data_IF_813111388670
#
_entry.id   IF_813111388670
#
_cell.length_a   1.000
_cell.length_b   1.000
_cell.length_c   1.000
_cell.angle_alpha   90.00
_cell.angle_beta   90.00
_cell.angle_gamma   90.00
#
_symmetry.space_group_name_H-M   'P 1'
#
loop_
_entity.id
_entity.type
_entity.pdbx_description
1 polymer ?
#
# COMPACT_ATOMS: atom_id res chain seq x y z
N UNK A 1 12.88 -8.29 -20.50
CA UNK A 1 12.31 -6.91 -20.35
C UNK A 1 11.98 -6.04 -21.33
N UNK A 2 13.56 -5.54 -21.72
CA UNK A 2 13.45 -4.67 -22.83
C UNK A 2 13.70 -5.18 -24.11
N UNK A 3 12.84 -6.64 -25.03
CA UNK A 3 12.94 -6.72 -26.16
C UNK A 3 11.44 -6.98 -26.67
N UNK A 4 10.86 -7.49 -25.31
CA UNK A 4 9.20 -7.69 -25.82
C UNK A 4 8.44 -6.61 -25.66
N UNK A 5 7.08 -6.58 -26.92
CA UNK A 5 6.64 -5.29 -27.12
C UNK A 5 6.03 -5.27 -25.41
N UNK A 6 5.88 -3.77 -24.97
CA UNK A 6 5.45 -2.71 -23.54
C UNK A 6 3.99 -3.47 -23.83
N UNK A 7 3.12 -3.57 -24.78
CA UNK A 7 2.05 -3.86 -24.57
C UNK A 7 1.42 -5.43 -24.05
N UNK A 8 2.29 -5.75 -24.38
CA UNK A 8 2.30 -7.58 -23.93
C UNK A 8 2.73 -7.47 -22.42
N UNK A 9 4.05 -6.95 -22.23
CA UNK A 9 5.01 -6.96 -20.85
C UNK A 9 3.95 -6.70 -20.24
N UNK A 10 3.25 -5.21 -20.20
CA UNK A 10 3.23 -4.90 -18.75
C UNK A 10 2.04 -5.76 -18.47
N UNK A 11 1.03 -6.33 -18.75
CA UNK A 11 -0.22 -6.74 -18.33
C UNK A 11 0.43 -8.13 -17.67
N UNK A 12 1.44 -8.81 -17.93
CA UNK A 12 1.85 -9.87 -18.06
C UNK A 12 2.55 -10.13 -16.59
N UNK A 13 2.95 -8.69 -16.21
CA UNK A 13 3.70 -8.38 -15.29
C UNK A 13 2.94 -8.23 -14.01
N UNK A 14 1.22 -7.10 -14.47
CA UNK A 14 0.72 -6.48 -13.94
C UNK A 14 -0.23 -7.57 -12.85
N UNK A 15 -0.46 -8.57 -14.02
CA UNK A 15 -1.84 -9.58 -13.89
C UNK A 15 -1.78 -10.03 -12.34
N UNK A 16 0.23 -10.73 -12.19
CA UNK A 16 0.06 -11.25 -10.87
C UNK A 16 0.11 -10.18 -9.46
N UNK A 17 0.27 -9.06 -10.00
CA UNK A 17 -0.03 -7.71 -8.98
C UNK A 17 -1.33 -7.44 -8.63
N UNK A 18 -1.97 -7.46 -9.64
CA UNK A 18 -3.50 -7.04 -9.57
C UNK A 18 -4.32 -8.23 -8.64
N UNK A 19 -3.98 -9.42 -8.98
CA UNK A 19 -4.61 -10.70 -8.31
C UNK A 19 -4.12 -10.12 -6.64
N UNK A 20 -2.27 -9.92 -6.12
CA UNK A 20 -2.03 -10.34 -5.09
C UNK A 20 -2.58 -9.00 -4.25
N UNK A 21 -3.11 -7.61 -5.01
CA UNK A 21 -3.38 -6.02 -4.58
C UNK A 21 -4.71 -7.37 -3.93
N UNK A 22 -5.84 -7.47 -5.03
CA UNK A 22 -6.86 -7.97 -4.60
C UNK A 22 -7.80 -9.15 -3.44
N UNK A 23 -6.21 -10.04 -3.75
CA UNK A 23 -6.57 -11.29 -2.65
C UNK A 23 -6.11 -10.22 -1.42
N UNK A 24 -4.61 -8.95 -1.07
CA UNK A 24 -4.73 -8.75 0.29
C UNK A 24 -5.91 -7.96 0.69
N UNK A 25 -6.92 -7.04 -0.26
CA UNK A 25 -8.18 -6.53 0.22
C UNK A 25 -8.91 -7.40 0.73
N UNK A 26 -9.44 -8.56 -0.11
CA UNK A 26 -10.11 -9.44 0.70
C UNK A 26 -9.49 -9.75 1.84
N UNK A 27 -8.44 -10.47 2.04
CA UNK A 27 -8.15 -10.94 3.24
C UNK A 27 -8.18 -9.71 4.63
N UNK A 28 -7.78 -8.65 4.33
CA UNK A 28 -8.25 -7.43 5.13
C UNK A 28 -9.45 -7.13 5.44
N UNK A 29 -10.75 -7.49 4.65
CA UNK A 29 -11.81 -7.80 5.08
C UNK A 29 -12.71 -8.88 5.99
N UNK A 30 -12.10 -9.89 5.19
CA UNK A 30 -12.10 -10.84 5.96
C UNK A 30 -11.88 -11.14 7.88
N UNK A 31 -10.91 -10.74 7.77
CA UNK A 31 -9.68 -10.67 9.36
C UNK A 31 -10.65 -9.23 10.06
N UNK A 32 -11.23 -8.39 9.37
CA UNK A 32 -12.07 -7.85 10.54
C UNK A 32 -13.45 -8.29 10.65
N UNK A 33 -14.40 -8.89 9.64
CA UNK A 33 -15.18 -9.47 9.43
C UNK A 33 -15.32 -10.51 11.10
N UNK A 34 -13.85 -11.45 10.77
CA UNK A 34 -13.97 -12.22 12.08
C UNK A 34 -14.02 -11.86 13.17
N UNK A 35 -13.03 -10.97 13.59
CA UNK A 35 -12.58 -10.24 14.96
C UNK A 35 -14.18 -9.37 15.29
N UNK A 36 -14.91 -8.60 14.36
CA UNK A 36 -16.08 -8.30 14.52
C UNK A 36 -17.02 -9.11 15.13
N UNK A 37 -17.41 -10.47 14.95
CA UNK A 37 -17.32 -12.02 15.52
C UNK A 37 -17.63 -12.33 16.93
N UNK A 38 -16.59 -11.63 17.33
CA UNK A 38 -16.29 -11.65 18.66
C UNK A 38 -17.04 -11.36 19.69
N UNK A 39 -18.07 -9.99 19.18
CA UNK A 39 -18.99 -9.35 20.21
C UNK A 39 -18.71 -8.81 21.45
N UNK A 40 -17.00 -8.35 20.96
CA UNK A 40 -16.66 -7.67 22.18
C UNK A 40 -16.16 -6.55 21.58
N UNK A 41 -16.34 -5.16 22.54
CA UNK A 41 -15.95 -3.99 21.89
C UNK A 41 -14.44 -3.19 22.19
N UNK A 42 -14.27 -4.40 23.78
CA UNK A 42 -12.90 -4.13 24.38
C UNK A 42 -12.03 -5.02 23.22
N UNK A 43 -12.37 -6.31 22.86
CA UNK A 43 -11.43 -6.69 21.69
C UNK A 43 -11.38 -5.85 20.49
N UNK A 44 -12.29 -6.03 19.73
CA UNK A 44 -12.27 -4.92 18.47
C UNK A 44 -11.41 -3.69 18.35
N UNK A 45 -11.41 -2.75 19.93
CA UNK A 45 -10.90 -1.66 20.18
C UNK A 45 -9.48 -1.47 20.16
N UNK A 46 -9.28 -2.76 21.17
CA UNK A 46 -7.26 -3.53 20.93
C UNK A 46 -7.30 -4.04 19.30
N UNK A 47 -7.81 -4.09 18.39
CA UNK A 47 -7.23 -4.58 17.36
C UNK A 47 -7.09 -3.28 16.61
N UNK A 48 -8.12 -1.95 16.48
CA UNK A 48 -8.13 -0.76 16.25
C UNK A 48 -7.04 -0.01 16.43
N UNK A 49 -6.41 0.09 17.50
CA UNK A 49 -5.35 0.46 18.74
C UNK A 49 -3.95 -0.06 17.26
N UNK A 50 -4.11 -1.55 17.67
CA UNK A 50 -3.07 -2.13 17.49
C UNK A 50 -2.42 -2.27 15.26
N UNK A 51 -3.65 -1.74 14.80
CA UNK A 51 -3.63 -1.57 13.47
C UNK A 51 -2.27 -1.02 13.35
N UNK A 52 -2.42 0.63 13.85
CA UNK A 52 -1.72 1.46 14.09
C UNK A 52 -0.35 1.41 13.75
N UNK A 53 0.25 0.19 14.69
CA UNK A 53 1.72 -0.28 14.77
C UNK A 53 1.95 -1.19 13.21
N UNK A 54 0.60 -1.94 12.99
CA UNK A 54 1.15 -2.61 11.75
C UNK A 54 0.92 -1.49 10.43
N UNK A 55 0.19 -0.71 10.55
CA UNK A 55 0.28 0.12 9.18
C UNK A 55 2.27 0.86 9.28
N UNK A 56 2.59 1.37 10.68
CA UNK A 56 4.25 1.53 10.89
C UNK A 56 5.02 0.39 9.87
N UNK A 57 4.57 -0.85 10.43
CA UNK A 57 5.99 -1.89 9.87
C UNK A 57 5.27 -2.31 8.77
N UNK A 58 4.37 -2.41 7.65
CA UNK A 58 3.92 -1.37 6.56
C UNK A 58 4.87 -0.97 5.76
N UNK A 59 4.46 0.14 6.49
CA UNK A 59 5.42 1.64 5.65
C UNK A 59 7.04 1.03 6.09
N UNK A 60 7.24 0.77 6.84
CA UNK A 60 8.77 0.14 6.74
C UNK A 60 8.93 -0.47 5.99
N UNK A 61 8.43 -1.82 5.61
CA UNK A 61 8.95 -2.58 4.88
C UNK A 61 8.48 -2.00 3.11
N UNK A 62 8.07 -1.21 2.86
CA UNK A 62 7.08 -0.44 1.92
C UNK A 62 8.52 0.51 1.44
N UNK A 63 9.10 0.99 2.44
CA UNK A 63 10.34 1.85 2.58
C UNK A 63 11.54 1.06 1.70
N UNK A 64 11.96 0.07 2.59
CA UNK A 64 12.63 -0.73 2.31
C UNK A 64 12.83 -1.77 1.11
N UNK A 65 11.68 -2.11 1.00
CA UNK A 65 11.00 -3.04 -0.49
C UNK A 65 11.04 -1.92 -1.77
N UNK A 66 10.60 -0.77 -1.65
CA UNK A 66 10.30 0.36 -3.18
C UNK A 66 11.61 0.55 -2.76
N UNK A 67 12.59 1.37 -1.94
CA UNK A 67 13.65 1.59 -2.01
C UNK A 67 14.75 1.20 -3.02
N UNK A 68 14.77 -0.27 -1.89
CA UNK A 68 15.80 -1.12 -3.28
C UNK A 68 15.37 -1.74 -4.59
N UNK A 69 13.76 -1.82 -4.08
CA UNK A 69 13.79 -2.80 -5.53
C UNK A 69 13.63 -1.87 -6.78
N UNK A 70 13.35 -0.15 -6.55
CA UNK A 70 13.58 0.73 -7.75
C UNK A 70 15.22 0.65 -8.05
N UNK A 71 15.61 0.82 -6.86
CA UNK A 71 17.29 0.35 -7.56
C UNK A 71 17.42 -0.91 -7.82
N UNK A 72 17.40 -1.73 -7.97
CA UNK A 72 17.97 -3.48 -7.95
C UNK A 72 16.64 -3.01 -9.79
N UNK A 73 15.70 -2.81 -10.38
CA UNK A 73 15.80 -2.76 -11.74
C UNK A 73 15.99 -1.89 -12.68
N UNK A 74 16.42 -0.80 -12.15
CA UNK A 74 17.28 0.09 -12.92
C UNK A 74 18.71 -0.39 -13.33
N UNK A 75 19.40 -1.43 -11.68
CA UNK A 75 20.82 -1.80 -11.99
C UNK A 75 20.81 -2.95 -13.05
N UNK A 76 19.96 -4.18 -12.94
CA UNK A 76 19.67 -4.82 -13.66
C UNK A 76 19.14 -4.61 -15.30
N UNK A 77 18.67 -2.99 -15.29
CA UNK A 77 19.01 -2.62 -16.91
C UNK A 77 20.30 -2.23 -17.29
N UNK A 78 21.25 -2.06 -16.60
CA UNK A 78 22.52 -1.42 -16.62
C UNK A 78 23.35 -2.82 -17.03
N UNK A 79 22.35 -4.56 -16.60
CA UNK A 79 23.77 -4.91 -16.65
C UNK A 79 24.77 -5.19 -15.22
N UNK A 80 24.41 -4.60 -14.38
CA UNK A 80 25.10 -4.32 -13.25
C UNK A 80 24.43 -5.31 -11.81
N UNK A 81 24.68 -6.66 -12.32
CA UNK A 81 24.04 -7.52 -11.26
C UNK A 81 24.45 -7.41 -10.08
N UNK A 82 25.81 -7.21 -10.06
CA UNK A 82 26.85 -7.02 -8.26
C UNK A 82 26.35 -6.30 -7.77
N UNK A 83 26.08 -4.95 -8.24
CA UNK A 83 25.44 -3.67 -7.46
C UNK A 83 23.87 -4.17 -7.04
N UNK A 84 23.23 -4.79 -8.21
CA UNK A 84 22.07 -5.08 -7.77
C UNK A 84 21.55 -6.47 -6.59
N UNK A 85 22.91 -7.16 -6.25
CA UNK A 85 22.55 -8.35 -5.35
C UNK A 85 23.08 -7.32 -4.13
N UNK A 86 23.71 -6.29 -4.25
CA UNK A 86 24.66 -6.17 -2.84
C UNK A 86 23.19 -5.29 -2.21
N UNK A 87 22.56 -4.07 -3.18
CA UNK A 87 21.06 -3.46 -2.82
C UNK A 87 20.19 -4.46 -2.26
N UNK A 88 19.63 -5.58 -3.31
CA UNK A 88 18.54 -6.71 -2.52
C UNK A 88 19.10 -7.49 -1.06
N UNK A 89 20.46 -7.54 -1.09
CA UNK A 89 20.95 -8.40 0.11
C UNK A 89 21.00 -6.84 1.38
N UNK A 90 21.46 -5.83 0.90
CA UNK A 90 21.45 -4.60 2.28
C UNK A 90 20.09 -4.09 2.73
N UNK A 91 19.20 -4.16 1.27
CA UNK A 91 17.88 -3.96 1.64
C UNK A 91 16.86 -5.33 2.12
N UNK A 92 16.93 -5.96 2.22
CA UNK A 92 16.42 -7.37 3.28
C UNK A 92 17.32 -7.22 4.27
N UNK A 93 18.26 -7.31 4.80
CA UNK A 93 18.96 -7.48 5.92
C UNK A 93 18.53 -5.97 7.22
N UNK A 94 18.74 -4.94 6.00
CA UNK A 94 18.33 -3.55 6.99
C UNK A 94 16.81 -3.99 7.64
N UNK A 95 16.01 -4.65 6.45
CA UNK A 95 14.29 -4.48 6.74
C UNK A 95 14.09 -5.39 7.76
N UNK A 96 15.12 -6.45 8.12
CA UNK A 96 14.78 -7.46 9.16
C UNK A 96 15.62 -7.23 10.41
N UNK A 97 16.64 -6.19 10.31
CA UNK A 97 17.29 -5.91 11.67
C UNK A 97 15.91 -4.82 12.46
N UNK A 98 15.31 -3.86 11.38
CA UNK A 98 14.76 -2.82 11.77
C UNK A 98 13.36 -3.51 12.54
N UNK A 99 13.09 -4.75 11.65
CA UNK A 99 11.88 -5.90 12.18
C UNK A 99 12.12 -6.40 13.49
N UNK A 100 13.53 -6.90 13.64
CA UNK A 100 13.76 -7.16 15.12
C UNK A 100 13.95 -6.32 16.17
N UNK A 101 14.17 -4.81 15.50
CA UNK A 101 14.46 -3.82 16.61
C UNK A 101 13.13 -3.55 17.15
N UNK A 102 11.88 -3.49 16.42
CA UNK A 102 10.92 -3.27 16.81
C UNK A 102 10.20 -4.17 17.84
N UNK A 103 10.41 -5.41 17.05
CA UNK A 103 10.00 -6.00 18.25
C UNK A 103 10.90 -6.95 19.70
N UNK A 104 12.08 -6.39 19.27
CA UNK A 104 13.00 -6.06 20.88
C UNK A 104 12.34 -4.93 21.90
N UNK A 105 12.30 -3.94 20.86
CA UNK A 105 11.79 -2.40 21.67
C UNK A 105 10.50 -2.78 22.29
N UNK A 106 9.40 -2.73 21.17
CA UNK A 106 8.15 -3.17 21.39
C UNK A 106 7.59 -4.12 22.60
N UNK A 107 8.20 -5.09 22.44
CA UNK A 107 8.57 -6.37 23.91
C UNK A 107 8.91 -5.50 25.13
N UNK A 108 9.78 -5.23 25.01
CA UNK A 108 10.43 -4.52 26.26
C UNK A 108 9.41 -3.18 27.32
N UNK A 109 9.23 -1.98 26.11
CA UNK A 109 8.13 -1.42 26.28
C UNK A 109 6.69 -1.53 26.02
N UNK A 110 6.03 -2.76 26.18
CA UNK A 110 4.73 -3.62 25.29
C UNK A 110 4.04 -2.73 26.21
N UNK A 111 3.73 -2.03 27.41
CA UNK A 111 2.29 -1.14 28.18
C UNK A 111 3.27 -0.18 27.92
N UNK A 112 4.07 0.98 28.04
CA UNK A 112 3.86 2.12 27.34
C UNK A 112 3.56 2.09 26.01
N UNK A 113 4.06 1.26 25.06
CA UNK A 113 3.63 1.29 23.65
C UNK A 113 2.21 1.48 23.38
N UNK A 114 1.42 0.03 24.24
CA UNK A 114 0.32 0.59 24.14
C UNK A 114 -1.15 1.25 24.30
N UNK A 115 -0.48 2.40 25.21
CA UNK A 115 -0.90 3.81 25.67
C UNK A 115 -0.27 4.62 24.63
N UNK A 116 0.75 5.01 24.10
CA UNK A 116 0.83 5.61 22.98
C UNK A 116 0.09 5.71 21.89
N UNK A 117 -0.21 3.91 21.31
CA UNK A 117 -1.18 3.71 20.22
C UNK A 117 -2.53 3.99 20.49
N UNK A 118 -3.01 4.33 21.87
CA UNK A 118 -4.23 4.64 21.67
C UNK A 118 -5.40 3.91 22.85
N UNK A 119 -4.33 3.06 23.17
CA UNK A 119 -4.93 1.85 24.55
C UNK A 119 -5.54 2.83 25.27
N UNK A 120 -7.05 2.22 26.61
CA UNK A 120 -7.30 2.88 27.49
C UNK A 120 -6.95 1.27 28.35
N UNK A 121 -7.39 1.38 30.27
CA UNK A 121 -7.08 0.96 31.08
C UNK A 121 -8.20 -0.68 30.81
N UNK A 122 -9.19 -0.19 30.18
CA UNK A 122 -9.88 -1.11 29.79
C UNK A 122 -9.98 -1.83 28.86
N UNK A 123 -9.22 -1.76 27.65
CA UNK A 123 -8.90 -2.52 26.71
C UNK A 123 -7.32 -3.14 26.97
N UNK A 124 -6.31 -2.56 27.42
CA UNK A 124 -4.96 -2.52 27.91
C UNK A 124 -4.89 -4.18 27.79
N UNK A 125 -5.70 -5.13 28.37
CA UNK A 125 -4.90 -6.74 28.72
C UNK A 125 -5.48 -7.34 27.16
N UNK A 126 -6.49 -7.14 26.26
CA UNK A 126 -6.40 -7.42 24.63
C UNK A 126 -5.67 -7.03 24.38
N UNK A 127 -5.35 -5.54 24.13
CA UNK A 127 -4.23 -4.68 23.72
C UNK A 127 -2.89 -5.63 23.75
N UNK A 128 -2.80 -5.85 25.13
CA UNK A 128 -1.08 -6.22 25.05
C UNK A 128 -1.31 -8.07 24.48
N UNK A 129 -2.09 -8.88 25.10
CA UNK A 129 -2.60 -10.07 24.18
C UNK A 129 -2.53 -10.13 22.60
N UNK A 130 -3.08 -8.76 22.08
CA UNK A 130 -2.47 -8.65 20.40
C UNK A 130 -1.50 -8.43 20.05
N UNK A 131 -1.19 -7.45 20.32
CA UNK A 131 0.10 -6.43 20.83
C UNK A 131 1.52 -7.03 20.89
N UNK A 132 1.60 -8.14 21.59
CA UNK A 132 2.49 -9.08 21.89
C UNK A 132 2.93 -10.16 20.99
N UNK A 133 1.68 -10.79 20.30
CA UNK A 133 1.83 -11.43 19.24
C UNK A 133 2.86 -10.85 18.19
N UNK A 134 1.85 -9.98 17.56
CA UNK A 134 2.07 -9.01 16.44
C UNK A 134 3.38 -8.57 16.20
N UNK A 135 4.05 -7.80 17.66
CA UNK A 135 5.22 -8.16 17.88
C UNK A 135 6.75 -8.71 17.31
N UNK A 136 6.47 -10.05 17.69
CA UNK A 136 6.56 -10.97 17.19
C UNK A 136 6.95 -11.52 15.79
N UNK A 137 6.33 -11.06 14.68
CA UNK A 137 5.44 -11.44 13.89
C UNK A 137 6.47 -9.83 12.89
N UNK A 138 7.17 -8.95 13.55
CA UNK A 138 7.71 -7.85 13.22
C UNK A 138 8.62 -8.18 11.99
N UNK A 139 9.75 -9.07 12.38
CA UNK A 139 10.82 -9.20 11.31
C UNK A 139 10.65 -9.80 10.21
N UNK A 140 9.75 -10.60 9.96
CA UNK A 140 9.16 -11.58 8.94
C UNK A 140 8.35 -10.64 8.30
N UNK A 141 7.14 -9.62 9.05
CA UNK A 141 6.63 -9.01 8.04
C UNK A 141 6.72 -8.01 7.05
N UNK A 142 7.97 -6.65 8.12
CA UNK A 142 8.79 -6.28 7.39
C UNK A 142 9.80 -6.76 6.12
N UNK A 143 10.41 -8.29 6.46
CA UNK A 143 11.39 -8.68 5.85
C UNK A 143 10.77 -9.50 4.22
N UNK A 144 9.55 -9.80 4.77
CA UNK A 144 8.47 -10.35 3.26
C UNK A 144 7.86 -9.17 2.45
N UNK A 145 7.58 -8.35 3.11
CA UNK A 145 7.27 -7.18 2.07
C UNK A 145 8.79 -6.85 1.26
N UNK A 146 9.84 -6.70 1.19
CA UNK A 146 10.87 -6.16 1.01
C UNK A 146 11.26 -7.47 0.02
N UNK A 147 11.09 -8.60 -0.03
CA UNK A 147 11.08 -9.78 -0.42
C UNK A 147 9.93 -9.47 -1.83
N UNK A 148 8.80 -9.49 -1.51
CA UNK A 148 7.75 -9.59 -2.34
C UNK A 148 7.89 -8.03 -3.39
N UNK A 149 8.56 -7.25 -2.84
CA UNK A 149 8.90 -5.95 -3.33
C UNK A 149 10.28 -5.84 -4.45
N UNK A 150 11.04 -6.65 -4.36
CA UNK A 150 12.53 -7.10 -4.84
C UNK A 150 12.25 -8.05 -6.22
N UNK A 151 11.08 -8.99 -5.52
CA UNK A 151 11.13 -10.03 -6.53
C UNK A 151 10.30 -9.38 -8.17
N UNK A 152 9.29 -8.57 -7.52
CA UNK A 152 8.63 -8.17 -8.28
C UNK A 152 9.39 -7.22 -9.55
N UNK A 153 10.17 -6.59 -8.72
CA UNK A 153 11.61 -5.70 -9.76
C UNK A 153 12.39 -6.15 -10.04
N UNK A 154 12.52 -7.53 -9.87
CA UNK A 154 13.41 -8.41 -10.92
C UNK A 154 12.85 -8.94 -12.15
N UNK A 155 11.42 -8.72 -12.03
CA UNK A 155 10.53 -9.39 -13.15
C UNK A 155 9.88 -10.91 -12.76
N UNK A 156 9.80 -11.01 -11.68
CA UNK A 156 9.55 -12.68 -11.15
C UNK A 156 8.42 -12.00 -10.52
N UNK A 157 7.20 -11.70 -10.85
CA UNK A 157 5.73 -10.79 -10.28
C UNK A 157 5.23 -12.33 -10.10
N UNK A 158 5.42 -12.96 -10.02
CA UNK A 158 4.49 -14.73 -10.17
C UNK A 158 4.90 -15.59 -8.66
N UNK A 159 6.31 -15.36 -8.32
CA UNK A 159 6.81 -15.93 -7.59
C UNK A 159 6.45 -14.51 -6.26
N UNK A 160 6.34 -13.58 -6.33
CA UNK A 160 5.63 -12.67 -5.72
C UNK A 160 4.33 -12.54 -5.27
N UNK A 161 3.41 -12.61 -6.11
CA UNK A 161 2.26 -13.24 -5.81
C UNK A 161 1.97 -14.41 -5.21
N UNK A 162 2.69 -15.56 -5.86
CA UNK A 162 2.18 -16.93 -4.90
C UNK A 162 2.18 -17.20 -3.45
N UNK A 163 3.73 -15.92 -3.06
CA UNK A 163 4.10 -15.66 -1.90
C UNK A 163 3.13 -15.04 -1.21
N UNK A 164 2.45 -14.18 -0.98
CA UNK A 164 1.63 -12.89 -0.88
C UNK A 164 0.28 -13.52 -0.79
N UNK A 165 -0.24 -14.51 -1.81
CA UNK A 165 -1.66 -15.35 -1.77
C UNK A 165 -1.84 -16.23 -0.96
N UNK A 166 -0.42 -17.21 -1.41
CA UNK A 166 -0.62 -18.11 0.13
C UNK A 166 -0.85 -17.84 1.50
N UNK A 167 -0.22 -16.56 1.48
CA UNK A 167 -0.25 -16.28 3.11
C UNK A 167 -1.75 -15.80 3.62
N UNK A 168 -2.46 -14.95 2.58
CA UNK A 168 -3.65 -14.49 2.32
C UNK A 168 -4.52 -15.36 2.31
N UNK A 169 -4.35 -16.79 1.79
CA UNK A 169 -5.42 -17.47 1.90
C UNK A 169 -5.39 -18.26 3.33
N UNK A 170 -4.60 -18.82 3.37
CA UNK A 170 -3.73 -19.42 4.85
C UNK A 170 -4.32 -18.14 6.47
N UNK A 171 -4.21 -17.19 6.15
CA UNK A 171 -4.99 -16.19 7.60
C UNK A 171 -6.58 -16.52 7.19
N UNK A 172 -7.11 -16.30 6.22
CA UNK A 172 -8.31 -16.64 6.19
C UNK A 172 -9.18 -17.73 6.18
N UNK A 173 -8.30 -18.98 6.25
CA UNK A 173 -8.43 -19.86 6.85
C UNK A 173 -8.28 -20.15 8.48
N UNK A 174 -6.90 -20.15 8.69
CA UNK A 174 -6.19 -19.66 10.35
C UNK A 174 -7.38 -18.89 11.27
N UNK A 175 -7.81 -17.70 10.90
CA UNK A 175 -8.72 -16.59 11.88
C UNK A 175 -9.78 -17.37 12.32
N UNK A 176 -10.94 -18.56 11.35
CA UNK A 176 -11.82 -18.91 12.13
C UNK A 176 -11.47 -20.17 13.27
N UNK A 177 -10.12 -20.66 12.50
CA UNK A 177 -9.43 -22.38 13.53
C UNK A 177 -9.14 -21.47 14.85
N UNK A 178 -8.00 -20.67 14.70
CA UNK A 178 -7.99 -20.19 15.87
C UNK A 178 -8.75 -19.16 17.28
N UNK A 179 -9.33 -18.32 16.55
CA UNK A 179 -10.15 -17.56 17.30
C UNK A 179 -11.37 -18.74 17.66
N UNK A 180 -12.08 -19.44 16.96
CA UNK A 180 -13.46 -20.14 17.26
C UNK A 180 -13.17 -21.51 18.09
N UNK A 181 -12.54 -22.25 16.80
CA UNK A 181 -12.31 -23.38 17.11
C UNK A 181 -11.35 -24.23 18.33
N UNK A 182 -10.17 -23.29 18.12
CA UNK A 182 -9.41 -23.28 19.49
C UNK A 182 -9.40 -22.04 20.76
N UNK A 183 -10.49 -21.52 20.67
CA UNK A 183 -11.16 -20.80 21.47
C UNK A 183 -10.02 -19.81 21.84
N UNK A 184 -9.10 -18.91 20.98
CA UNK A 184 -7.64 -18.50 21.43
C UNK A 184 -8.26 -16.73 21.77
N UNK A 185 -9.60 -16.85 20.97
CA UNK A 185 -10.24 -15.18 21.31
C UNK A 185 -8.88 -14.11 19.95
N UNK A 186 -9.02 -12.91 20.65
CA UNK A 186 -8.09 -11.69 19.95
C UNK A 186 -6.62 -12.64 19.72
N UNK A 187 -6.43 -13.03 20.42
CA UNK A 187 -4.95 -13.75 20.71
C UNK A 187 -4.88 -14.78 18.84
N UNK A 188 -5.86 -15.40 19.00
CA UNK A 188 -5.91 -16.02 17.91
C UNK A 188 -6.14 -15.50 16.47
N UNK A 189 -6.60 -14.49 16.40
CA UNK A 189 -6.03 -13.40 15.11
C UNK A 189 -4.88 -12.87 15.09
N UNK A 190 -4.31 -12.53 15.83
CA UNK A 190 -3.08 -12.16 15.88
C UNK A 190 -2.09 -13.21 15.98
N UNK A 191 -2.49 -14.65 16.11
CA UNK A 191 -1.65 -15.78 15.99
C UNK A 191 -1.79 -16.24 14.46
N UNK A 192 -2.87 -16.01 13.71
CA UNK A 192 -3.56 -16.50 12.37
C UNK A 192 -2.75 -15.35 11.38
N UNK A 193 -2.46 -13.92 12.02
CA UNK A 193 -1.95 -13.32 10.88
C UNK A 193 -0.22 -13.86 10.77
N UNK A 194 0.39 -13.75 12.03
CA UNK A 194 2.00 -13.69 12.36
C UNK A 194 2.26 -15.01 11.43
N UNK A 195 1.27 -16.56 11.66
CA UNK A 195 1.71 -17.00 11.10
C UNK A 195 1.51 -17.58 9.68
N UNK A 196 0.80 -16.88 8.93
CA UNK A 196 0.25 -16.34 7.56
C UNK A 196 1.36 -15.65 7.19
N UNK A 197 1.63 -14.78 7.66
CA UNK A 197 2.92 -13.77 7.21
C UNK A 197 4.36 -14.21 7.27
N UNK A 198 4.59 -15.62 8.12
CA UNK A 198 5.43 -15.80 8.32
C UNK A 198 5.84 -17.70 7.15
N UNK A 199 4.54 -18.04 7.13
CA UNK A 199 4.53 -18.98 5.56
C UNK A 199 4.79 -17.81 4.56
N UNK A 200 4.28 -17.08 4.43
CA UNK A 200 4.21 -16.23 3.38
C UNK A 200 5.60 -15.51 2.95
N UNK A 201 6.62 -15.28 3.87
CA UNK A 201 7.85 -15.18 3.84
C UNK A 201 8.84 -16.28 3.47
N UNK A 202 8.48 -17.19 4.10
CA UNK A 202 9.56 -18.68 3.81
C UNK A 202 9.12 -19.12 2.23
N UNK A 203 8.00 -18.65 1.53
CA UNK A 203 7.62 -18.61 0.24
C UNK A 203 8.04 -17.95 -0.72
N UNK A 204 8.33 -16.59 0.07
CA UNK A 204 9.25 -15.22 -1.01
C UNK A 204 10.71 -15.65 -1.02
N UNK A 205 11.21 -15.94 0.19
CA UNK A 205 12.63 -16.74 0.32
C UNK A 205 13.22 -17.70 -0.55
N UNK A 206 11.77 -18.66 -0.61
CA UNK A 206 12.31 -19.49 -1.86
C UNK A 206 12.49 -19.12 -2.88
N UNK A 207 11.40 -18.21 -3.45
CA UNK A 207 11.44 -17.94 -4.75
C UNK A 207 12.34 -16.86 -5.32
N UNK A 208 13.12 -16.38 -4.06
CA UNK A 208 14.57 -15.85 -4.51
C UNK A 208 15.64 -16.34 -4.86
N UNK A 209 15.55 -18.09 -4.51
CA UNK A 209 16.31 -18.95 -4.88
C UNK A 209 16.05 -19.63 -6.67
N UNK A 210 14.52 -19.34 -7.03
CA UNK A 210 14.37 -20.12 -8.25
C UNK A 210 14.08 -18.84 -9.13
N UNK A 211 14.11 -19.39 -10.90
CA UNK A 211 14.01 -18.59 -11.75
C UNK A 211 15.64 -17.18 -12.78
N UNK A 212 16.55 -17.74 -11.55
CA UNK A 212 17.21 -17.08 -11.63
C UNK A 212 18.00 -15.80 -10.97
N UNK A 213 16.31 -14.96 -9.98
CA UNK A 213 16.37 -14.32 -9.29
C UNK A 213 17.82 -13.72 -8.54
N UNK A 214 18.04 -12.47 -8.10
CA UNK A 214 19.09 -12.34 -7.22
C UNK A 214 19.38 -13.03 -5.75
N UNK A 215 20.24 -13.31 -5.77
CA UNK A 215 20.23 -14.09 -4.18
C UNK A 215 20.68 -13.21 -2.81
N UNK A 216 19.97 -13.31 -1.61
CA UNK A 216 20.16 -12.39 -0.77
C UNK A 216 21.14 -13.34 0.09
N UNK A 217 22.40 -12.92 0.03
CA UNK A 217 23.57 -13.28 0.94
C UNK A 217 24.28 -12.47 1.84
N UNK A 218 23.87 -12.54 3.70
CA UNK A 218 24.85 -11.72 4.23
C UNK A 218 26.34 -11.16 3.66
N UNK A 219 26.60 -11.51 2.92
CA UNK A 219 28.61 -11.29 2.60
C UNK A 219 27.85 -10.32 1.24
N UNK A 220 27.01 -10.16 0.42
CA UNK A 220 27.00 -8.97 -0.39
C UNK A 220 26.26 -7.73 0.52
N UNK A 221 25.46 -7.93 1.94
CA UNK A 221 25.51 -6.55 2.49
C UNK A 221 26.95 -5.19 2.56
N UNK A 222 26.13 -4.57 2.20
CA UNK A 222 27.21 -2.77 2.20
C UNK A 222 26.41 -1.99 3.17
N UNK A 223 27.15 -1.69 3.99
CA UNK A 223 26.84 -0.39 5.11
C UNK A 223 27.53 0.82 4.61
N UNK A 224 27.35 1.09 3.27
CA UNK A 224 27.66 2.50 2.73
C UNK A 224 26.94 3.16 2.71
N UNK A 225 26.51 4.50 2.76
CA UNK A 225 26.29 5.36 2.69
C UNK A 225 25.30 5.70 1.45
N UNK A 226 26.07 5.72 0.11
CA UNK A 226 25.74 5.16 -1.05
C UNK A 226 24.37 4.23 -1.02
N UNK A 227 24.40 3.19 -0.83
CA UNK A 227 22.97 2.30 -0.66
C UNK A 227 22.21 2.56 -0.04
N UNK A 228 22.35 3.37 1.30
CA UNK A 228 20.83 3.79 2.48
C UNK A 228 20.08 5.36 1.35
N UNK A 229 21.05 5.88 0.85
CA UNK A 229 20.87 6.96 0.35
C UNK A 229 19.75 6.76 -0.85
N UNK A 230 20.06 5.72 -2.07
CA UNK A 230 19.26 5.30 -2.80
C UNK A 230 17.70 4.41 -2.17
N UNK A 231 18.28 3.73 -1.26
CA UNK A 231 16.97 3.19 -0.59
C UNK A 231 15.76 4.80 0.12
N UNK A 232 16.60 5.13 0.44
CA UNK A 232 15.74 6.58 1.05
C UNK A 232 15.33 7.46 0.00
N UNK A 233 15.67 7.68 -1.48
CA UNK A 233 15.44 8.23 -2.33
C UNK A 233 14.16 7.34 -3.28
N UNK A 234 14.42 5.97 -3.38
CA UNK A 234 13.38 5.26 -3.58
C UNK A 234 12.24 5.01 -2.92
N UNK A 235 12.16 5.21 -1.57
CA UNK A 235 11.11 4.53 -0.40
C UNK A 235 10.90 5.71 0.34
N UNK A 236 11.13 6.89 0.06
CA UNK A 236 10.51 8.17 1.19
C UNK A 236 9.29 8.34 -0.12
N UNK A 237 9.19 8.67 -1.44
CA UNK A 237 7.32 8.72 -1.54
C UNK A 237 6.21 7.46 -1.21
N UNK A 238 7.24 6.38 -1.05
CA UNK A 238 6.35 5.48 -0.09
C UNK A 238 5.62 5.47 1.04
N UNK A 239 6.85 6.31 1.64
CA UNK A 239 6.44 6.33 3.51
C UNK A 239 5.46 7.55 3.41
N UNK A 240 6.05 8.36 2.83
CA UNK A 240 5.20 9.99 2.72
C UNK A 240 3.86 9.35 1.85
N UNK A 241 3.59 8.56 1.26
CA UNK A 241 2.21 8.25 1.07
C UNK A 241 1.33 7.72 2.07
N UNK A 242 2.15 6.51 2.69
CA UNK A 242 1.44 5.51 3.64
C UNK A 242 1.36 6.60 5.13
N UNK A 243 2.11 7.36 5.22
CA UNK A 243 1.93 8.29 6.56
C UNK A 243 0.72 9.00 6.30
N UNK A 244 0.86 9.83 5.64
CA UNK A 244 0.01 10.72 5.29
C UNK A 244 -1.80 10.13 4.82
N UNK A 245 -1.57 9.01 4.61
CA UNK A 245 -3.25 8.36 4.09
C UNK A 245 -3.42 8.40 5.46
N UNK A 246 -2.09 7.39 6.63
CA UNK A 246 -3.19 7.54 8.57
C UNK A 246 -3.44 8.79 8.52
N UNK A 247 -2.62 9.81 8.41
CA UNK A 247 -2.77 11.51 9.01
C UNK A 247 -4.15 11.89 8.77
N UNK A 248 -4.62 11.66 7.04
CA UNK A 248 -5.44 12.15 6.48
C UNK A 248 -6.85 11.59 6.72
N UNK A 249 -6.70 10.11 7.44
CA UNK A 249 -8.08 8.93 7.73
C UNK A 249 -8.00 9.84 9.60
N UNK A 250 -7.06 10.02 10.07
CA UNK A 250 -7.66 10.59 11.44
C UNK A 250 -8.07 12.13 10.99
N UNK A 251 -7.98 13.05 10.07
CA UNK A 251 -8.48 14.62 10.35
C UNK A 251 -10.14 14.50 9.70
N UNK A 252 -10.11 13.30 8.37
CA UNK A 252 -11.23 12.97 7.98
C UNK A 252 -12.47 12.32 8.85
N UNK A 253 -12.01 11.66 10.31
CA UNK A 253 -13.02 11.00 11.59
C UNK A 253 -13.04 12.48 12.08
N UNK A 254 -12.05 13.32 12.30
CA UNK A 254 -12.34 14.81 13.23
C UNK A 254 -13.11 15.06 12.97
N UNK A 255 -13.65 15.76 11.08
CA UNK A 255 -14.05 16.65 10.50
C UNK A 255 -15.79 15.80 10.66
N UNK A 256 -15.40 15.25 10.27
CA UNK A 256 -16.73 14.11 10.73
C UNK A 256 -17.61 13.95 11.91
N UNK A 257 -16.87 13.82 12.97
CA UNK A 257 -17.16 13.68 14.28
C UNK A 257 -18.22 14.47 14.51
N UNK A 258 -18.79 15.73 14.25
CA UNK A 258 -19.94 16.71 14.67
C UNK A 258 -20.40 16.27 14.34
N UNK A 259 -20.89 15.34 12.95
CA UNK A 259 -21.87 15.13 12.41
C UNK A 259 -22.34 13.24 12.66
N UNK A 260 -22.40 12.98 13.77
CA UNK A 260 -22.60 11.98 14.77
C UNK A 260 -21.87 10.77 13.73
N UNK A 261 -22.23 9.70 14.96
CA UNK A 261 -21.63 8.19 14.48
C UNK A 261 -22.13 7.88 12.93
N UNK A 262 -23.00 8.05 12.56
CA UNK A 262 -23.28 7.33 11.35
C UNK A 262 -22.68 8.62 9.97
N UNK A 263 -22.32 9.82 10.09
CA UNK A 263 -21.66 9.97 9.07
C UNK A 263 -20.35 9.64 9.33
N UNK A 264 -19.22 8.95 10.50
CA UNK A 264 -18.17 8.64 10.48
C UNK A 264 -18.10 7.36 9.91
N UNK A 265 -19.30 6.68 10.14
CA UNK A 265 -19.48 4.94 9.63
C UNK A 265 -19.95 4.96 7.88
N UNK A 266 -20.65 6.03 7.69
CA UNK A 266 -20.61 6.46 6.12
C UNK A 266 -19.50 6.69 5.27
N UNK A 267 -18.61 7.69 5.81
CA UNK A 267 -17.18 7.81 5.37
C UNK A 267 -16.24 7.03 5.55
N UNK A 268 -16.14 6.24 7.01
CA UNK A 268 -15.42 4.70 6.86
C UNK A 268 -15.68 3.29 5.55
N UNK A 269 -16.93 3.54 5.47
CA UNK A 269 -17.46 2.65 4.56
C UNK A 269 -17.38 3.06 2.80
N UNK A 270 -17.46 4.52 2.75
CA UNK A 270 -16.81 4.86 1.39
C UNK A 270 -15.46 4.41 1.16
N UNK A 271 -14.77 4.99 2.45
CA UNK A 271 -13.19 4.80 2.12
C UNK A 271 -12.82 3.21 1.87
N UNK A 272 -13.68 2.33 2.07
CA UNK A 272 -13.11 0.72 1.93
C UNK A 272 -13.72 0.28 0.92
N UNK A 273 -14.83 0.91 0.21
CA UNK A 273 -14.94 0.87 -1.12
C UNK A 273 -13.92 1.17 -2.30
N UNK A 274 -13.35 2.77 -1.91
CA UNK A 274 -12.88 3.00 -3.13
C UNK A 274 -11.29 2.33 -2.64
N UNK A 275 -10.79 1.96 -1.73
CA UNK A 275 -9.65 1.43 -1.18
C UNK A 275 -9.51 0.08 -2.36
N UNK A 276 -10.74 -0.92 -2.19
CA UNK A 276 -10.98 -1.67 -3.38
C UNK A 276 -10.82 -1.91 -4.53
N UNK A 277 -11.57 -0.55 -5.02
CA UNK A 277 -11.75 0.00 -6.28
C UNK A 277 -9.98 0.24 -6.98
N UNK A 278 -8.99 0.84 -5.95
CA UNK A 278 -8.05 1.42 -6.23
C UNK A 278 -7.23 0.20 -6.01
N UNK A 279 -7.35 -1.25 -6.10
CA UNK A 279 -6.03 -2.31 -5.68
C UNK A 279 -5.93 -2.61 -7.10
N UNK A 280 -6.94 -2.58 -7.50
CA UNK A 280 -6.08 -3.24 -9.18
C UNK A 280 -5.81 -2.18 -9.85
N UNK A 281 -6.23 -0.94 -9.24
CA UNK A 281 -4.95 0.18 -10.28
C UNK A 281 -3.49 0.36 -9.50
N UNK A 282 -3.53 0.35 -8.14
CA UNK A 282 -1.76 0.14 -8.02
C UNK A 282 -1.26 -1.40 -7.88
N UNK A 283 -1.96 -2.71 -8.55
CA UNK A 283 -1.56 -4.13 -8.71
C UNK A 283 -0.85 -3.43 -10.21
N UNK A 284 -1.77 -2.84 -11.07
CA UNK A 284 -1.21 -2.53 -12.71
C UNK A 284 0.23 -1.85 -12.33
N UNK A 285 0.02 -0.84 -11.50
CA UNK A 285 1.03 0.24 -11.44
C UNK A 285 2.34 -0.41 -10.68
N UNK A 286 1.99 -1.46 -9.99
CA UNK A 286 2.99 -2.17 -9.79
C UNK A 286 3.70 -3.56 -10.52
N UNK A 287 2.88 -3.78 -11.73
CA UNK A 287 3.58 -4.46 -12.32
C UNK A 287 4.42 -3.42 -13.50
N UNK A 288 3.83 -2.22 -13.86
CA UNK A 288 4.82 -1.52 -14.38
C UNK A 288 5.72 -1.00 -14.34
N UNK A 289 5.93 -0.70 -12.46
CA UNK A 289 7.02 -0.41 -11.97
C UNK A 289 8.55 -0.90 -12.74
N UNK A 290 8.83 -2.34 -12.74
CA UNK A 290 9.57 -3.26 -13.04
C UNK A 290 10.49 -3.29 -14.68
N UNK A 291 9.19 -3.13 -15.41
CA UNK A 291 9.04 -2.42 -17.23
C UNK A 291 9.56 -1.25 -16.91
N UNK A 292 9.58 -0.26 -16.03
CA UNK A 292 9.91 1.09 -15.97
C UNK A 292 11.41 0.98 -15.64
N UNK A 293 11.34 0.59 -14.90
CA UNK A 293 13.36 0.62 -14.80
C UNK A 293 13.94 0.05 -15.52
N UNK A 294 13.96 -1.34 -15.81
CA UNK A 294 14.28 -2.00 -16.88
C UNK A 294 14.90 -1.34 -18.19
N UNK A 295 14.44 -0.85 -19.08
CA UNK A 295 14.09 -0.22 -19.90
C UNK A 295 14.77 1.30 -19.51
N UNK A 296 14.43 1.84 -18.50
CA UNK A 296 14.90 3.26 -18.11
C UNK A 296 16.43 2.79 -17.81
N UNK A 297 16.86 1.71 -16.87
CA UNK A 297 18.47 1.61 -16.74
C UNK A 297 18.95 1.42 -18.49
N UNK A 298 18.36 0.90 -19.11
CA UNK A 298 19.33 0.39 -20.44
C UNK A 298 18.97 1.37 -21.33
N UNK A 299 18.55 2.60 -20.91
CA UNK A 299 18.27 3.53 -21.88
C UNK A 299 17.46 3.71 -22.79
N UNK A 300 16.49 2.74 -22.72
CA UNK A 300 15.12 2.73 -23.67
C UNK A 300 14.44 3.93 -23.18
N UNK A 301 14.68 4.93 -23.47
CA UNK A 301 13.54 6.15 -22.66
C UNK A 301 12.26 6.06 -23.78
N UNK A 302 12.27 5.50 -25.02
CA UNK A 302 11.35 5.92 -25.24
C UNK A 302 10.17 4.67 -25.43
N UNK A 303 11.04 3.62 -24.16
CA UNK A 303 9.58 2.16 -24.10
C UNK A 303 8.96 2.93 -22.83
N UNK A 304 9.73 3.44 -22.25
CA UNK A 304 9.30 3.95 -20.93
C UNK A 304 8.15 4.89 -20.84
N UNK A 305 7.97 5.82 -21.74
CA UNK A 305 7.17 6.74 -22.33
C UNK A 305 6.44 5.95 -22.91
N UNK A 306 6.20 4.90 -23.81
CA UNK A 306 5.23 4.13 -24.41
C UNK A 306 4.48 3.33 -23.71
N UNK A 307 5.18 2.39 -22.06
CA UNK A 307 4.85 2.06 -21.10
C UNK A 307 3.99 2.52 -20.18
N UNK A 308 4.47 4.23 -20.31
CA UNK A 308 3.45 4.83 -19.40
C UNK A 308 2.40 5.13 -19.74
N UNK A 309 2.25 5.79 -20.86
CA UNK A 309 0.99 5.84 -21.92
C UNK A 309 -0.08 4.78 -21.57
N UNK A 310 0.69 3.58 -22.57
CA UNK A 310 -0.23 2.72 -22.20
C UNK A 310 -0.57 2.36 -20.67
N UNK A 311 -0.09 1.90 -19.99
CA UNK A 311 -0.71 2.15 -18.20
C UNK A 311 -1.34 3.18 -17.88
N UNK A 312 -1.26 4.40 -18.13
CA UNK A 312 -2.47 5.53 -17.96
C UNK A 312 -3.57 4.89 -18.94
N UNK A 313 -3.45 4.67 -20.34
CA UNK A 313 -4.74 4.33 -20.96
C UNK A 313 -5.86 3.51 -20.20
N UNK A 314 -4.99 1.94 -19.80
CA UNK A 314 -5.57 1.11 -19.62
C UNK A 314 -5.68 1.41 -17.39
N UNK A 315 -5.73 1.41 -17.65
CA UNK A 315 -6.02 1.89 -16.06
C UNK A 315 -6.74 3.10 -15.61
N UNK A 316 -7.20 4.12 -16.93
CA UNK A 316 -7.99 4.99 -16.84
C UNK A 316 -9.17 4.20 -17.52
N UNK A 317 -9.21 3.33 -18.86
CA UNK A 317 -10.27 2.62 -18.62
C UNK A 317 -11.03 1.75 -17.36
N UNK A 318 -10.19 1.38 -17.30
CA UNK A 318 -10.87 0.57 -15.66
C UNK A 318 -11.37 1.19 -14.88
N UNK A 319 -10.51 2.24 -14.41
CA UNK A 319 -10.94 3.08 -13.56
C UNK A 319 -12.35 4.02 -13.68
N UNK A 320 -12.66 4.40 -14.71
CA UNK A 320 -13.74 4.59 -15.24
C UNK A 320 -15.04 4.01 -15.53
N UNK A 321 -14.98 2.67 -16.00
CA UNK A 321 -15.29 1.63 -15.73
C UNK A 321 -16.07 1.08 -13.98
N UNK A 322 -14.72 0.84 -13.19
CA UNK A 322 -15.47 1.00 -11.70
C UNK A 322 -16.04 2.42 -11.28
N UNK A 323 -15.77 3.58 -11.76
CA UNK A 323 -16.72 4.68 -11.49
C UNK A 323 -18.03 4.84 -11.86
N UNK A 324 -17.88 4.61 -13.39
CA UNK A 324 -19.59 4.28 -13.94
C UNK A 324 -20.15 3.12 -12.58
N UNK A 325 -19.78 2.26 -12.70
CA UNK A 325 -20.25 1.21 -11.83
C UNK A 325 -20.14 1.47 -10.37
N UNK A 326 -19.58 2.21 -10.10
CA UNK A 326 -19.87 2.45 -8.16
C UNK A 326 -20.69 3.53 -8.58
N UNK A 327 -21.05 4.75 -9.11
CA UNK A 327 -21.84 5.65 -9.06
C UNK A 327 -23.19 5.18 -9.27
N UNK A 328 -23.55 4.51 -9.91
CA UNK A 328 -24.89 3.80 -10.47
C UNK A 328 -25.16 2.72 -9.15
N UNK A 329 -24.42 1.80 -8.73
CA UNK A 329 -24.80 1.21 -7.75
C UNK A 329 -24.50 1.63 -6.33
N UNK A 330 -24.13 2.90 -6.21
CA UNK A 330 -23.49 3.69 -4.73
C UNK A 330 -24.69 3.09 -3.41
N UNK A 331 -25.86 3.30 -3.81
CA UNK A 331 -26.81 2.95 -2.45
C UNK A 331 -26.51 1.77 -2.16
N UNK A 332 -26.56 0.58 -2.81
CA UNK A 332 -26.10 -0.52 -3.24
C UNK A 332 -24.81 -1.07 -2.59
N UNK A 333 -24.39 -0.54 -2.86
CA UNK A 333 -22.66 -0.46 -1.90
C UNK A 333 -22.33 -0.47 -1.04
N UNK A 334 -23.26 1.10 -0.18
CA UNK A 334 -22.68 1.29 0.68
C UNK A 334 -23.77 0.19 1.85
N UNK A 335 -25.24 -0.27 1.38
CA UNK A 335 -25.63 -1.14 1.91
C UNK A 335 -25.14 -2.20 2.28
N UNK A 336 -24.26 -2.79 1.28
CA UNK A 336 -23.58 -4.15 1.47
C UNK A 336 -22.81 -3.77 2.85
N UNK A 337 -22.49 -3.06 3.17
CA UNK A 337 -21.24 -2.47 4.37
C UNK A 337 -22.07 -2.47 5.70
N UNK A 338 -23.06 -1.58 5.58
CA UNK A 338 -23.71 -0.84 6.30
C UNK A 338 -25.40 -0.93 6.16
N UNK A 339 -26.26 -1.76 6.44
CA UNK A 339 -27.74 -1.29 6.16
C UNK A 339 -28.27 -0.25 7.14
N UNK A 340 -28.22 0.53 6.99
CA UNK A 340 -28.49 1.72 7.84
C UNK A 340 -29.38 2.74 6.98
N UNK A 341 -30.06 3.67 7.21
CA UNK A 341 -30.79 4.30 6.20
C UNK A 341 -29.97 5.54 6.09
N UNK A 342 -29.54 6.33 7.39
CA UNK A 342 -28.97 7.52 7.64
C UNK A 342 -27.56 7.00 6.67
N UNK A 343 -26.59 6.16 7.03
CA UNK A 343 -25.07 5.61 6.93
C UNK A 343 -25.25 5.65 5.24
N UNK A 344 -26.68 5.01 4.45
CA UNK A 344 -26.41 4.78 3.25
C UNK A 344 -26.77 5.80 2.21
N UNK A 345 -27.55 7.16 3.11
CA UNK A 345 -27.87 8.09 2.33
C UNK A 345 -26.62 9.27 2.55
N UNK A 346 -25.50 9.41 3.74
CA UNK A 346 -24.33 10.01 3.24
C UNK A 346 -23.46 9.49 2.57
N UNK A 347 -23.27 8.31 2.33
CA UNK A 347 -22.13 7.21 2.05
C UNK A 347 -22.48 7.56 0.06
N UNK A 348 -23.63 7.11 0.01
CA UNK A 348 -23.93 7.40 -1.53
C UNK A 348 -23.56 8.67 -1.75
N UNK A 349 -23.99 9.60 -1.28
CA UNK A 349 -23.28 11.04 -1.82
C UNK A 349 -21.87 11.37 -1.78
N UNK A 350 -21.05 10.53 -0.80
CA UNK A 350 -20.17 10.56 -0.92
C UNK A 350 -19.02 9.89 -2.13
N UNK A 351 -19.49 8.41 -1.94
CA UNK A 351 -19.32 8.02 -2.99
C UNK A 351 -19.38 8.45 -4.28
N UNK A 352 -20.47 9.17 -4.49
CA UNK A 352 -20.95 9.41 -6.14
C UNK A 352 -19.96 10.79 -6.17
N UNK A 353 -19.73 11.53 -5.12
CA UNK A 353 -18.50 12.66 -5.70
C UNK A 353 -17.49 11.85 -6.06
N UNK A 354 -16.62 11.12 -5.05
CA UNK A 354 -15.23 10.84 -5.25
C UNK A 354 -15.50 9.33 -6.62
N UNK A 355 -16.44 9.24 -6.68
CA UNK A 355 -16.29 8.44 -8.51
C UNK A 355 -16.45 9.44 -9.65
N UNK A 356 -16.70 10.45 -9.82
CA UNK A 356 -16.05 11.57 -10.66
C UNK A 356 -15.22 11.72 -11.00
N UNK A 357 -14.16 11.73 -9.93
CA UNK A 357 -12.02 12.62 -10.16
C UNK A 357 -11.94 11.29 -10.04
N UNK A 358 -11.92 9.56 -9.64
CA UNK A 358 -11.25 8.19 -9.55
C UNK A 358 -10.50 8.12 -10.65
N UNK A 359 -11.23 8.16 -11.84
CA UNK A 359 -10.57 7.82 -12.93
C UNK A 359 -9.27 8.93 -13.58
N UNK A 360 -9.22 9.94 -12.75
CA UNK A 360 -8.04 11.02 -12.73
C UNK A 360 -6.90 10.29 -12.21
N UNK A 361 -7.08 9.23 -11.04
CA UNK A 361 -6.29 9.14 -10.24
C UNK A 361 -5.00 8.04 -10.90
N UNK A 362 -5.22 7.63 -12.57
CA UNK A 362 -4.59 6.50 -13.19
C UNK A 362 -3.45 7.41 -13.67
N UNK A 363 -3.88 8.65 -13.95
CA UNK A 363 -2.55 9.54 -14.20
C UNK A 363 -2.02 9.88 -13.09
N UNK A 364 -2.10 10.47 -11.90
CA UNK A 364 -1.50 10.81 -10.67
C UNK A 364 -0.48 9.64 -10.28
N UNK A 365 -1.18 8.68 -10.19
CA UNK A 365 -0.73 7.70 -9.49
C UNK A 365 0.05 6.57 -10.60
N UNK A 366 0.02 6.49 -11.82
CA UNK A 366 1.33 5.93 -12.89
C UNK A 366 2.11 7.00 -13.14
N UNK A 367 1.79 8.03 -12.98
CA UNK A 367 2.95 9.57 -12.81
C UNK A 367 4.14 9.06 -11.55
N UNK A 368 3.39 9.22 -10.48
CA UNK A 368 4.21 8.88 -9.51
C UNK A 368 4.98 8.08 -9.18
N UNK A 369 4.50 6.35 -9.63
CA UNK A 369 5.05 5.27 -9.77
C UNK A 369 6.33 5.36 -11.00
N UNK A 370 6.09 5.69 -12.01
CA UNK A 370 7.40 6.29 -12.70
C UNK A 370 8.05 7.14 -12.42
N UNK A 371 8.02 8.14 -11.98
CA UNK A 371 9.02 8.93 -11.17
C UNK A 371 9.68 8.42 -9.94
N UNK A 372 9.08 8.05 -9.43
CA UNK A 372 9.53 6.76 -8.13
C UNK A 372 10.84 6.19 -8.94
N UNK A 373 10.34 4.98 -9.87
CA UNK A 373 11.23 4.25 -10.44
C UNK A 373 12.27 4.53 -10.96
N UNK A 374 12.11 5.78 -11.78
CA UNK A 374 13.03 6.10 -12.45
C UNK A 374 14.69 7.14 -11.41
N UNK A 375 13.65 7.27 -10.27
CA UNK A 375 14.75 7.79 -9.48
C UNK A 375 14.54 9.39 -8.95
N UNK A 376 13.33 9.79 -9.41
CA UNK A 376 12.92 11.81 -9.70
C UNK A 376 12.61 11.66 -8.04
N UNK A 377 13.38 11.80 -7.14
CA UNK A 377 12.77 11.52 -5.55
C UNK A 377 11.47 13.05 -5.29
N UNK A 378 11.95 13.86 -5.98
CA UNK A 378 11.53 15.34 -4.88
C UNK A 378 10.08 15.10 -5.69
N UNK A 379 10.16 14.98 -7.48
CA UNK A 379 8.32 15.23 -8.23
C UNK A 379 7.98 13.75 -7.50
N UNK A 380 8.46 12.66 -7.35
CA UNK A 380 7.71 11.90 -6.59
C UNK A 380 7.32 11.84 -5.23
N UNK A 381 7.91 12.27 -4.12
CA UNK A 381 7.38 12.78 -2.86
C UNK A 381 6.58 13.78 -3.03
N UNK A 382 6.74 14.73 -3.81
CA UNK A 382 5.62 15.97 -4.06
C UNK A 382 4.29 15.22 -4.63
N UNK A 383 4.55 14.38 -5.46
CA UNK A 383 2.79 13.65 -5.91
C UNK A 383 2.88 12.95 -5.11
N UNK A 384 3.16 12.50 -4.05
CA UNK A 384 2.72 11.44 -2.85
C UNK A 384 2.24 11.86 -1.70
N UNK A 385 2.72 13.58 -1.71
CA UNK A 385 2.55 13.85 -0.34
C UNK A 385 1.16 14.90 -0.71
N UNK A 386 1.44 15.22 -1.98
CA UNK A 386 -0.15 16.16 -2.68
C UNK A 386 -1.29 15.79 -2.63
N UNK A 387 -1.59 14.73 -2.79
CA UNK A 387 -2.77 13.70 -2.38
C UNK A 387 -3.50 14.00 -1.43
N UNK A 388 -2.91 13.30 -0.55
CA UNK A 388 -3.11 12.78 1.14
C UNK A 388 -2.72 13.93 1.94
N UNK A 389 -2.11 14.79 1.79
CA UNK A 389 -1.03 16.00 2.90
C UNK A 389 -1.65 16.98 2.04
N UNK A 390 -1.27 17.23 1.06
CA UNK A 390 -1.31 19.02 1.14
C UNK A 390 -2.31 19.92 0.49
N UNK A 391 -3.15 18.48 0.29
CA UNK A 391 -4.53 19.45 -0.77
C UNK A 391 -5.77 18.76 0.42
N UNK A 392 -5.43 17.44 0.43
CA UNK A 392 -7.04 16.84 1.00
C UNK A 392 -7.34 17.21 2.54
N UNK A 393 -5.93 17.88 3.48
CA UNK A 393 -6.38 17.61 4.96
C UNK A 393 -6.66 19.44 5.10
N UNK A 394 -5.72 20.34 3.87
CA UNK A 394 -6.67 21.38 4.25
C UNK A 394 -8.20 21.58 3.80
N UNK A 395 -8.39 20.66 2.48
CA UNK A 395 -9.52 20.93 1.57
C UNK A 395 -10.42 20.70 2.69
N UNK A 396 -10.62 19.42 3.31
CA UNK A 396 -11.76 18.68 3.94
C UNK A 396 -11.68 19.37 5.25
N UNK A 397 -11.02 20.74 6.32
CA UNK A 397 -11.55 21.48 7.42
C UNK A 397 -12.21 22.93 6.60
N UNK A 398 -11.72 23.18 5.43
CA UNK A 398 -12.15 24.52 4.64
C UNK A 398 -13.51 23.74 4.01
N UNK A 399 -13.68 22.60 3.51
CA UNK A 399 -15.02 22.75 3.22
C UNK A 399 -16.16 22.22 4.55
N UNK A 400 -15.14 21.62 5.49
CA UNK A 400 -16.37 21.24 6.17
C UNK A 400 -16.63 22.54 7.43
N UNK A 401 -15.81 23.61 7.29
CA UNK A 401 -16.38 24.84 8.10
C UNK A 401 -16.83 25.50 7.09
N UNK A 402 -17.21 25.70 5.52
CA UNK A 402 -17.86 26.50 4.43
C UNK A 402 -19.43 25.90 4.14
N UNK A 403 -19.10 24.77 4.11
CA UNK A 403 -20.35 23.82 3.24
C UNK A 403 -21.16 22.59 4.27
N UNK A 404 -20.47 22.47 5.22
CA UNK A 404 -20.49 21.35 6.16
C UNK A 404 -20.39 20.21 6.06
N UNK A 405 -21.55 19.34 6.43
CA UNK A 405 -21.09 17.43 5.60
C UNK A 405 -21.21 17.19 4.23
N UNK A 406 -22.08 18.08 3.19
CA UNK A 406 -22.01 17.99 1.57
C UNK A 406 -19.92 18.34 1.77
N UNK A 407 -19.46 19.32 2.03
CA UNK A 407 -18.20 19.67 1.84
C UNK A 407 -17.15 18.90 1.91
N UNK A 408 -17.32 17.94 3.57
CA UNK A 408 -16.83 16.81 3.84
C UNK A 408 -16.81 15.55 2.95
N UNK A 409 -18.00 15.24 2.34
CA UNK A 409 -18.28 14.20 1.46
C UNK A 409 -17.37 14.52 0.03
N UNK A 410 -17.53 16.37 -0.50
CA UNK A 410 -16.96 16.96 -1.43
C UNK A 410 -15.10 16.57 -1.38
N UNK A 411 -14.75 16.38 -0.27
CA UNK A 411 -13.04 16.80 0.09
C UNK A 411 -12.10 15.90 -0.87
N UNK A 412 -12.40 14.89 -0.74
CA UNK A 412 -11.55 13.99 -2.00
C UNK A 412 -11.62 14.27 -3.33
N UNK A 413 -12.72 14.46 -3.51
CA UNK A 413 -12.70 15.02 -4.96
C UNK A 413 -12.43 16.02 -5.68
N UNK A 414 -12.09 16.98 -4.59
CA UNK A 414 -11.51 18.72 -4.83
C UNK A 414 -10.56 18.33 -4.85
N UNK A 415 -9.61 17.41 -3.70
CA UNK A 415 -8.01 17.25 -3.03
C UNK A 415 -7.51 16.32 -4.43
N UNK A 416 -8.45 15.40 -5.60
CA UNK A 416 -7.56 14.69 -6.93
C UNK A 416 -7.90 15.61 -7.65
N UNK A 417 -8.53 16.43 -7.71
CA UNK A 417 -8.94 17.07 -8.93
C UNK A 417 -7.54 17.94 -8.82
N UNK A 418 -7.85 18.63 -7.26
CA UNK A 418 -5.97 19.63 -7.35
C UNK A 418 -4.97 19.16 -7.56
N UNK A 419 -4.82 17.70 -7.64
CA UNK A 419 -3.47 17.06 -7.37
C UNK A 419 -3.30 16.66 -9.00
N UNK A 420 -4.20 16.20 -9.53
CA UNK A 420 -4.49 16.06 -11.04
C UNK A 420 -4.15 17.23 -11.74
N UNK A 421 -4.41 18.43 -11.42
CA UNK A 421 -3.84 19.88 -12.13
C UNK A 421 -2.67 20.14 -11.84
N UNK A 422 -2.22 19.87 -10.84
CA UNK A 422 -0.86 20.42 -10.46
C UNK A 422 0.06 19.03 -10.63
N UNK A 423 -0.32 17.74 -11.48
CA UNK A 423 0.10 16.75 -11.51
C UNK A 423 0.85 16.40 -12.73
N UNK A 424 0.03 17.32 -13.99
CA UNK A 424 -0.01 17.54 -15.58
C UNK A 424 1.00 18.30 -15.92
N UNK A 425 1.49 19.63 -15.51
CA UNK A 425 3.03 20.13 -15.29
C UNK A 425 3.81 19.34 -15.67
N UNK A 426 4.29 18.50 -14.02
CA UNK A 426 5.26 17.67 -13.23
C UNK A 426 5.25 16.42 -14.53
N UNK A 427 4.42 16.14 -14.65
CA UNK A 427 4.61 14.70 -15.50
C UNK A 427 5.08 14.83 -16.75
N UNK A 428 4.28 15.52 -17.22
CA UNK A 428 4.74 16.95 -19.06
C UNK A 428 5.97 16.63 -18.94
N UNK A 429 6.77 17.75 -17.72
CA UNK A 429 8.05 18.00 -17.79
C UNK A 429 8.85 16.56 -18.05
N UNK A 430 8.30 15.66 -17.24
CA UNK A 430 9.62 14.67 -16.85
C UNK A 430 9.26 13.66 -18.43
N UNK A 431 8.20 13.71 -18.84
CA UNK A 431 8.27 13.09 -19.89
C UNK A 431 8.91 13.57 -21.43
N UNK A 432 8.97 15.09 -21.24
CA UNK A 432 9.44 16.05 -22.29
C UNK A 432 10.99 15.18 -22.21
N UNK A 433 11.49 15.31 -20.10
CA UNK A 433 13.56 15.11 -20.47
C UNK A 433 13.59 13.67 -20.82
N UNK A 434 12.27 12.60 -21.02
CA UNK A 434 12.96 11.34 -21.80
C UNK A 434 13.02 11.69 -23.09
N UNK A 435 12.26 12.46 -23.78
CA UNK A 435 12.30 12.33 -25.39
C UNK A 435 13.72 13.35 -25.27
N UNK A 436 14.06 13.90 -24.59
CA UNK A 436 15.57 14.34 -25.43
C UNK A 436 17.33 13.73 -25.01
N UNK A 437 17.71 13.69 -26.01
CA UNK A 437 18.73 13.02 -26.49
C UNK A 437 20.04 13.45 -25.25
N UNK A 438 20.58 12.52 -24.36
CA UNK A 438 21.00 12.45 -22.79
C UNK A 438 22.66 12.70 -24.12
N UNK A 439 22.86 13.88 -23.31
CA UNK A 439 24.76 14.05 -23.70
C UNK A 439 25.52 13.52 -23.03
#
# INVERSE_FOLDING_TARGET
MTETPVSRLIPRMALPCVVSMLVTAFYNMADTFFVGMLKSNAATGAVGVVFSLMAIIQAIGFFFGQGSGNFISREIGHKNYQEASEMASTGFFSALATGILICVLGLLFLEPLAYLLGSTDTILPYTKAYLSVILLGAPWMTSSLVLNNQLRFQGSAAYAMVGITSGAVLNIGLDPLLIFVLDLGIAGAAWATIISQFVSFCLLLIGCTKGGNLQIHLSHVKLKPYYYLWIFKGGLPSLARQGLASVATICLNQATRTYGDAAIAAMGVVQRIMMFGGSAMIGFGQGFQPVCGFNYGAGLYHRVKEGFWFSVKVTFVLLLAVSAAGFACAPQLVSIFRDDPEVIAIGTAALRFQCVTFCLQSWVVMGNMCQQTMGLTVPATFMAVARQGLFFIPTVWILALTLGLPGIQMAQMVADLLTFLCSVPIQTWVLKKLSQPQK
#
